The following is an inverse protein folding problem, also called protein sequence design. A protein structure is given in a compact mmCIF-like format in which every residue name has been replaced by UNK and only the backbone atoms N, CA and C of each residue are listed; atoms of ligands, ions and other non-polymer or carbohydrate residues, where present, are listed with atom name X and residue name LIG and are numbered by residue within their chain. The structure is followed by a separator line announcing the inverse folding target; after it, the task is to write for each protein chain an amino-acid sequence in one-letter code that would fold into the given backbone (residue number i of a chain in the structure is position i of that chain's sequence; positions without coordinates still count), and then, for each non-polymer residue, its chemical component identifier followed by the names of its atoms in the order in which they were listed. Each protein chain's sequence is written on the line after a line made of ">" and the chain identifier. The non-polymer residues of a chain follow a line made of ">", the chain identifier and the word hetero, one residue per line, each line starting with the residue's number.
data_IF_532073020216
#
_entry.id   IF_532073020216
#
_cell.length_a   1.000
_cell.length_b   1.000
_cell.length_c   1.000
_cell.angle_alpha   90.00
_cell.angle_beta   90.00
_cell.angle_gamma   90.00
#
_symmetry.space_group_name_H-M   'P 1'
#
loop_
_entity.id
_entity.type
_entity.pdbx_description
1 polymer ?
#
# COMPACT_ATOMS: atom_id res chain seq x y z
N UNK A 1 -16.44 -9.72 33.02
CA UNK A 1 -16.62 -8.53 33.77
C UNK A 1 -16.92 -7.10 32.72
N UNK A 2 -15.93 -7.16 32.61
CA UNK A 2 -15.52 -5.85 31.40
C UNK A 2 -15.98 -6.61 30.27
N UNK A 3 -16.38 -7.39 29.20
CA UNK A 3 -17.54 -7.70 28.15
C UNK A 3 -18.63 -7.42 28.39
N UNK A 4 -19.24 -7.58 29.59
CA UNK A 4 -20.32 -8.19 29.92
C UNK A 4 -20.82 -6.44 29.89
N UNK A 5 -20.28 -5.79 30.65
CA UNK A 5 -20.84 -4.23 30.50
C UNK A 5 -20.46 -3.60 29.11
N UNK A 6 -19.51 -4.11 28.74
CA UNK A 6 -19.05 -3.62 27.23
C UNK A 6 -20.69 -3.95 26.25
N UNK A 7 -21.20 -5.17 26.59
CA UNK A 7 -22.10 -5.61 25.80
C UNK A 7 -23.53 -5.21 25.70
N UNK A 8 -23.67 -4.97 27.09
CA UNK A 8 -24.81 -3.79 27.61
C UNK A 8 -24.67 -2.31 27.25
N UNK A 9 -23.34 -2.06 26.87
CA UNK A 9 -23.17 -0.26 26.99
C UNK A 9 -23.00 0.42 28.21
N UNK A 10 -22.93 -0.08 28.98
CA UNK A 10 -22.50 0.57 30.72
C UNK A 10 -21.79 1.32 30.48
N UNK A 11 -21.37 2.53 30.38
CA UNK A 11 -20.31 3.43 29.90
C UNK A 11 -19.72 3.68 31.37
N UNK A 12 -20.74 4.62 32.41
CA UNK A 12 -19.76 4.33 33.87
C UNK A 12 -18.51 3.09 34.08
N UNK A 13 -19.59 1.93 33.70
CA UNK A 13 -18.95 0.52 34.79
C UNK A 13 -17.70 0.21 33.69
N UNK A 14 -17.93 0.30 32.78
CA UNK A 14 -16.84 0.23 31.52
C UNK A 14 -15.62 1.26 32.29
N UNK A 15 -15.96 2.46 32.17
CA UNK A 15 -14.61 3.28 32.74
C UNK A 15 -13.80 3.06 34.10
N UNK A 16 -15.07 2.50 34.82
CA UNK A 16 -14.70 2.52 36.79
C UNK A 16 -13.51 0.64 36.64
N UNK A 17 -14.04 -0.26 35.69
CA UNK A 17 -13.56 -1.12 35.35
C UNK A 17 -12.02 -1.04 34.86
N UNK A 18 -12.07 -0.43 33.53
CA UNK A 18 -10.67 0.40 33.11
C UNK A 18 -9.73 1.12 34.38
N UNK A 19 -10.22 1.84 34.53
CA UNK A 19 -9.36 2.74 35.93
C UNK A 19 -9.13 1.91 36.88
N UNK A 20 -9.87 0.64 37.02
CA UNK A 20 -9.33 -0.11 38.00
C UNK A 20 -8.29 -1.56 37.78
N UNK A 21 -8.05 -1.07 36.42
CA UNK A 21 -6.94 -2.55 35.68
C UNK A 21 -7.55 -3.39 34.89
N UNK A 22 -8.68 -3.54 34.60
CA UNK A 22 -9.65 -4.25 33.62
C UNK A 22 -8.65 -4.22 32.76
N UNK A 23 -8.40 -5.13 31.62
CA UNK A 23 -7.45 -6.10 30.70
C UNK A 23 -8.27 -5.58 29.38
N UNK A 24 -8.53 -4.64 28.27
CA UNK A 24 -9.27 -4.37 27.06
C UNK A 24 -8.64 -5.24 26.34
N UNK A 25 -7.75 -5.81 26.59
CA UNK A 25 -7.02 -6.83 25.32
C UNK A 25 -7.98 -8.20 25.32
N UNK A 26 -8.71 -8.60 26.83
CA UNK A 26 -8.89 -9.89 27.34
C UNK A 26 -10.12 -10.37 26.00
N UNK A 27 -9.75 -11.53 25.68
CA UNK A 27 -10.91 -12.85 25.37
C UNK A 27 -11.97 -13.38 26.64
N UNK A 28 -13.24 -13.20 25.94
CA UNK A 28 -14.03 -13.48 26.82
C UNK A 28 -14.38 -15.27 26.29
N UNK A 29 -15.41 -16.00 26.80
CA UNK A 29 -15.42 -17.47 26.96
C UNK A 29 -16.04 -17.71 25.26
N UNK A 30 -16.60 -16.63 24.48
CA UNK A 30 -17.09 -16.57 23.44
C UNK A 30 -15.84 -16.47 22.25
N UNK A 31 -14.75 -15.81 22.83
CA UNK A 31 -13.05 -15.76 22.09
C UNK A 31 -13.89 -14.08 21.33
N UNK A 32 -14.72 -13.44 22.02
CA UNK A 32 -14.81 -12.07 21.53
C UNK A 32 -13.80 -10.89 22.92
N UNK A 33 -13.59 -9.63 22.36
CA UNK A 33 -13.00 -8.85 22.72
C UNK A 33 -14.10 -8.04 23.47
N UNK A 34 -13.89 -6.76 24.66
CA UNK A 34 -14.90 -6.19 25.06
C UNK A 34 -15.16 -5.20 24.05
N UNK A 35 -14.33 -4.55 22.83
CA UNK A 35 -14.64 -3.87 21.51
C UNK A 35 -15.58 -4.44 20.67
N UNK A 36 -15.03 -6.08 20.66
CA UNK A 36 -15.98 -6.43 19.90
C UNK A 36 -17.94 -6.42 20.13
N UNK A 37 -18.21 -6.71 21.53
CA UNK A 37 -19.12 -6.88 22.30
C UNK A 37 -19.84 -5.27 22.11
N UNK A 38 -18.99 -4.38 22.40
CA UNK A 38 -19.41 -2.76 22.03
C UNK A 38 -19.61 -2.63 20.72
N UNK A 39 -19.28 -2.96 19.75
CA UNK A 39 -18.90 -2.91 18.44
C UNK A 39 -20.74 -3.28 17.63
N UNK A 40 -20.77 -4.82 17.96
CA UNK A 40 -22.07 -5.55 18.08
C UNK A 40 -23.05 -5.14 18.57
N UNK A 41 -22.83 -4.40 19.74
CA UNK A 41 -24.06 -3.48 20.64
C UNK A 41 -24.28 -2.18 19.75
N UNK A 42 -23.50 -1.53 18.97
CA UNK A 42 -23.35 0.12 19.10
C UNK A 42 -23.11 0.65 19.80
N UNK A 43 -22.57 0.35 20.57
CA UNK A 43 -22.21 1.34 21.84
C UNK A 43 -21.01 2.41 21.47
N UNK A 44 -20.69 3.37 20.75
CA UNK A 44 -19.95 4.11 20.30
C UNK A 44 -19.19 4.90 21.38
N UNK A 45 -19.59 5.20 22.54
CA UNK A 45 -18.94 5.55 23.81
C UNK A 45 -18.34 4.59 24.37
N UNK A 46 -18.93 3.42 24.42
CA UNK A 46 -18.02 2.51 25.43
C UNK A 46 -16.90 2.01 23.80
N UNK A 47 -17.20 2.36 22.80
CA UNK A 47 -15.87 1.59 21.95
C UNK A 47 -14.94 2.63 21.75
N UNK A 48 -15.10 3.56 21.98
CA UNK A 48 -14.38 4.94 22.23
C UNK A 48 -13.78 4.85 23.33
N UNK A 49 -13.74 4.79 24.65
CA UNK A 49 -13.40 4.85 26.13
C UNK A 49 -12.48 3.18 25.65
N UNK A 50 -12.85 2.04 24.98
CA UNK A 50 -11.91 0.73 25.23
C UNK A 50 -10.84 1.33 24.15
N UNK A 51 -11.03 1.77 23.18
CA UNK A 51 -9.84 2.15 22.08
C UNK A 51 -8.71 3.30 22.54
N UNK A 52 -9.12 4.35 23.74
CA UNK A 52 -9.03 4.83 24.38
C UNK A 52 -7.66 4.37 25.43
N UNK A 53 -8.54 2.85 26.22
CA UNK A 53 -7.32 1.98 26.77
C UNK A 53 -6.68 1.21 25.80
N UNK A 54 -6.36 1.23 24.86
CA UNK A 54 -5.30 0.82 24.18
C UNK A 54 -5.79 -0.65 23.94
N UNK A 55 -7.30 -1.08 23.80
CA UNK A 55 -7.82 -2.16 22.93
C UNK A 55 -7.34 -2.64 21.61
N UNK A 56 -7.09 -3.78 21.22
CA UNK A 56 -6.58 -3.90 19.90
C UNK A 56 -7.98 -4.02 18.99
N UNK A 57 -7.93 -2.64 18.25
CA UNK A 57 -9.37 -2.54 17.02
C UNK A 57 -8.83 -3.72 16.04
N UNK A 58 -8.04 -4.31 15.72
CA UNK A 58 -7.70 -5.71 14.64
C UNK A 58 -7.85 -6.99 15.25
N UNK A 59 -7.94 -6.84 16.54
CA UNK A 59 -8.21 -8.45 17.06
C UNK A 59 -9.34 -9.28 16.23
N UNK A 60 -9.42 -10.31 15.70
CA UNK A 60 -10.42 -11.19 15.13
C UNK A 60 -10.95 -12.17 16.36
N UNK A 61 -12.10 -12.41 16.05
CA UNK A 61 -13.09 -13.30 17.05
C UNK A 61 -12.56 -14.81 15.93
N UNK A 62 -13.09 -16.25 16.73
CA UNK A 62 -12.70 -17.54 16.56
C UNK A 62 -13.43 -17.60 14.79
N UNK A 63 -14.24 -16.98 14.32
CA UNK A 63 -14.73 -16.53 12.91
C UNK A 63 -14.29 -16.07 12.01
N UNK A 64 -12.83 -15.41 12.88
CA UNK A 64 -12.50 -14.02 11.93
C UNK A 64 -12.75 -12.73 11.71
N UNK A 65 -13.60 -12.49 12.51
CA UNK A 65 -14.20 -11.36 12.47
C UNK A 65 -14.05 -10.26 13.39
N UNK A 66 -13.27 -8.72 12.85
CA UNK A 66 -12.43 -7.82 13.96
C UNK A 66 -14.06 -7.21 13.97
N UNK A 67 -13.56 -6.30 15.48
CA UNK A 67 -14.82 -5.26 15.93
C UNK A 67 -15.45 -4.69 14.37
N UNK A 68 -14.66 -3.65 13.41
CA UNK A 68 -15.12 -3.27 12.10
C UNK A 68 -15.85 -4.19 11.49
N UNK A 69 -15.78 -5.57 11.48
CA UNK A 69 -16.69 -6.53 10.52
C UNK A 69 -17.81 -6.35 11.63
N UNK A 70 -18.03 -6.19 13.04
CA UNK A 70 -19.60 -7.03 13.67
C UNK A 70 -20.02 -5.29 14.37
N UNK A 71 -20.04 -4.31 13.57
CA UNK A 71 -20.63 -3.42 13.86
C UNK A 71 -21.44 -2.56 12.58
N UNK A 72 -22.79 -2.67 12.91
CA UNK A 72 -24.08 -1.47 12.14
C UNK A 72 -24.05 -0.46 12.13
N UNK A 73 -23.40 0.32 13.00
CA UNK A 73 -24.10 1.43 12.91
C UNK A 73 -22.60 3.03 13.46
N UNK A 74 -23.26 3.97 14.29
CA UNK A 74 -21.97 4.84 14.18
C UNK A 74 -20.67 4.90 15.08
N UNK A 75 -20.72 3.50 15.46
CA UNK A 75 -19.38 3.01 16.03
C UNK A 75 -18.50 2.14 15.09
N UNK A 76 -19.10 2.21 13.76
CA UNK A 76 -18.08 2.47 12.56
C UNK A 76 -17.50 3.59 12.28
N UNK A 77 -17.58 4.70 12.53
CA UNK A 77 -16.72 6.00 12.59
C UNK A 77 -15.85 5.77 13.07
N UNK A 78 -16.22 5.68 14.34
CA UNK A 78 -15.26 5.11 15.63
C UNK A 78 -14.20 4.28 15.09
N UNK A 79 -14.41 3.19 14.97
CA UNK A 79 -14.13 2.10 14.79
C UNK A 79 -12.47 2.81 13.42
N UNK A 80 -13.18 3.31 12.49
CA UNK A 80 -12.40 3.49 10.99
C UNK A 80 -11.36 4.38 11.25
N UNK A 81 -12.17 5.75 11.91
CA UNK A 81 -10.86 7.03 12.85
C UNK A 81 -9.94 6.28 13.47
N UNK A 82 -9.81 5.78 14.63
CA UNK A 82 -8.97 4.72 15.77
C UNK A 82 -7.96 3.66 14.33
N UNK A 83 -8.63 3.19 13.58
CA UNK A 83 -7.68 2.52 12.67
C UNK A 83 -6.57 3.29 11.65
N UNK A 84 -7.47 4.29 11.02
CA UNK A 84 -6.57 5.27 10.06
C UNK A 84 -5.46 5.66 11.12
N UNK A 85 -5.73 6.51 12.32
CA UNK A 85 -4.50 7.15 12.86
C UNK A 85 -3.82 5.99 13.07
N UNK A 86 -4.01 4.57 13.91
CA UNK A 86 -3.39 3.55 13.88
C UNK A 86 -2.21 3.48 13.08
N UNK A 87 -3.08 2.92 12.05
CA UNK A 87 -1.98 2.72 10.58
C UNK A 87 -0.84 3.93 9.89
N UNK A 88 -1.71 4.98 10.06
CA UNK A 88 -1.03 6.40 9.94
C UNK A 88 0.84 6.18 10.87
N UNK A 89 0.22 6.36 11.93
CA UNK A 89 1.31 6.60 13.16
C UNK A 89 2.45 5.08 12.66
N UNK A 90 1.46 3.77 12.75
CA UNK A 90 2.50 2.70 12.15
C UNK A 90 3.21 2.97 10.94
N UNK A 91 2.87 2.99 9.77
CA UNK A 91 3.29 3.11 8.95
C UNK A 91 4.51 4.65 8.92
N UNK A 92 4.66 5.62 9.39
CA UNK A 92 5.42 6.45 9.98
C UNK A 92 6.32 6.19 10.73
N UNK A 93 6.27 4.85 11.64
CA UNK A 93 7.10 4.63 12.30
C UNK A 93 7.79 3.66 11.24
N UNK A 94 7.67 2.59 10.39
CA UNK A 94 7.85 2.00 9.76
C UNK A 94 8.90 2.39 8.81
N UNK A 95 8.66 3.49 8.29
CA UNK A 95 8.87 4.45 7.32
C UNK A 95 10.49 4.88 7.96
N UNK A 96 10.30 5.45 8.87
CA UNK A 96 11.33 5.67 9.90
C UNK A 96 12.77 4.77 9.91
N UNK A 97 12.39 3.73 10.20
CA UNK A 97 12.91 2.50 10.70
C UNK A 97 13.59 2.15 9.61
N UNK A 98 12.81 2.02 7.98
CA UNK A 98 13.31 1.28 6.81
C UNK A 98 14.41 3.03 6.23
N UNK A 99 13.95 3.84 6.70
CA UNK A 99 15.26 5.23 6.59
C UNK A 99 16.10 5.23 7.25
N UNK A 100 16.40 4.46 8.43
CA UNK A 100 18.09 4.38 8.88
C UNK A 100 18.66 2.46 8.30
N UNK A 101 18.08 2.16 6.96
CA UNK A 101 18.96 0.97 6.34
C UNK A 101 19.52 1.35 5.47
N UNK A 102 20.68 0.81 5.39
CA UNK A 102 21.42 1.05 4.04
C UNK A 102 20.41 1.13 2.13
N UNK A 103 21.09 2.10 1.72
CA UNK A 103 20.78 2.28 0.26
C UNK A 103 19.99 1.36 -0.33
N UNK A 104 19.03 1.24 -1.26
CA UNK A 104 18.01 0.09 -1.76
C UNK A 104 19.09 -0.40 -2.59
N UNK A 105 20.24 -0.97 -2.47
CA UNK A 105 20.93 -1.82 -3.09
C UNK A 105 20.37 -3.19 -3.17
N UNK A 106 19.41 -3.45 -2.57
CA UNK A 106 19.14 -4.77 -2.25
C UNK A 106 17.20 -5.37 -3.11
N UNK A 107 17.03 -3.87 -3.00
CA UNK A 107 16.21 -3.57 -4.24
C UNK A 107 16.11 -4.28 -5.87
N UNK A 108 17.30 -3.95 -6.04
CA UNK A 108 17.96 -4.58 -7.63
C UNK A 108 17.77 -5.87 -7.45
N UNK A 109 18.65 -6.45 -6.14
CA UNK A 109 19.01 -8.22 -6.11
C UNK A 109 17.53 -8.43 -5.47
N UNK A 110 16.40 -8.15 -5.17
CA UNK A 110 15.16 -9.15 -5.36
C UNK A 110 14.55 -9.13 -6.43
N UNK A 111 13.80 -10.22 -6.18
CA UNK A 111 13.10 -10.90 -7.35
C UNK A 111 11.65 -10.10 -7.57
N UNK A 112 11.00 -9.63 -8.64
CA UNK A 112 10.33 -9.11 -8.95
C UNK A 112 9.11 -10.40 -9.55
N UNK A 113 7.97 -10.07 -8.83
CA UNK A 113 7.02 -11.33 -9.91
C UNK A 113 5.75 -10.23 -10.76
N UNK A 114 5.63 -11.90 -11.85
CA UNK A 114 5.45 -10.88 -12.54
C UNK A 114 3.72 -11.76 -13.26
N UNK A 115 2.72 -10.55 -13.42
CA UNK A 115 1.56 -11.63 -13.85
C UNK A 115 1.01 -10.50 -15.71
N UNK A 116 -0.46 -10.58 -16.06
CA UNK A 116 -0.71 -9.80 -17.10
C UNK A 116 -1.32 -8.45 -16.46
N UNK A 117 -1.44 -8.46 -15.41
CA UNK A 117 -2.24 -7.33 -14.55
C UNK A 117 -1.28 -6.58 -13.80
N UNK A 118 -0.19 -7.24 -13.45
CA UNK A 118 0.90 -6.26 -12.19
C UNK A 118 2.26 -7.23 -12.32
N UNK A 119 3.00 -5.57 -11.40
CA UNK A 119 4.44 -6.06 -11.10
C UNK A 119 4.32 -6.18 -9.78
N UNK A 120 4.56 -7.23 -8.39
CA UNK A 120 5.09 -7.49 -7.49
C UNK A 120 6.60 -7.12 -7.10
N UNK A 121 6.84 -6.60 -5.92
CA UNK A 121 7.96 -6.73 -5.72
C UNK A 121 8.22 -8.40 -4.54
N UNK A 122 9.74 -8.52 -4.06
CA UNK A 122 9.64 -9.77 -3.39
C UNK A 122 8.49 -9.78 -1.90
N UNK A 123 8.46 -8.83 -1.73
CA UNK A 123 7.36 -8.59 -0.42
C UNK A 123 6.13 -8.65 -0.56
N UNK A 124 5.83 -8.89 -2.39
CA UNK A 124 4.29 -8.84 -2.73
C UNK A 124 3.53 -7.73 -2.42
N UNK A 125 4.56 -6.55 -2.37
CA UNK A 125 4.01 -5.00 -2.73
C UNK A 125 3.58 -5.01 -4.31
N UNK A 126 2.74 -4.12 -4.48
CA UNK A 126 2.82 -3.37 -5.73
C UNK A 126 3.26 -2.70 -6.32
N UNK A 127 3.59 -2.77 -7.24
CA UNK A 127 5.01 -2.23 -7.98
C UNK A 127 4.76 -1.01 -8.95
N UNK A 128 3.70 -2.32 -9.74
CA UNK A 128 2.83 -1.35 -11.08
C UNK A 128 1.83 -2.66 -11.48
N UNK A 129 0.38 -1.81 -11.59
CA UNK A 129 -0.77 -2.23 -11.90
C UNK A 129 -1.55 -1.74 -13.15
N UNK A 130 -2.16 -2.65 -13.50
CA UNK A 130 -2.76 -2.14 -15.35
C UNK A 130 -4.39 -1.33 -15.12
N UNK A 131 -4.49 -1.44 -14.28
CA UNK A 131 -5.53 -0.41 -13.87
C UNK A 131 -4.76 0.92 -13.85
N UNK A 132 -3.71 1.64 -13.70
CA UNK A 132 -3.17 3.09 -14.00
C UNK A 132 -2.82 2.97 -15.50
N UNK A 133 -3.28 2.37 -16.75
CA UNK A 133 -2.94 1.87 -17.80
C UNK A 133 -3.80 3.36 -18.54
N UNK A 134 -5.18 3.55 -18.25
CA UNK A 134 -5.47 5.24 -18.33
C UNK A 134 -4.99 6.28 -17.87
N UNK A 135 -4.51 6.62 -16.72
CA UNK A 135 -3.51 7.25 -16.48
C UNK A 135 -2.21 7.41 -17.58
N UNK A 136 -1.48 6.44 -17.71
CA UNK A 136 -0.34 6.28 -18.30
C UNK A 136 -0.63 6.61 -20.21
N UNK A 137 -1.85 6.31 -20.40
CA UNK A 137 -1.98 7.05 -21.68
C UNK A 137 -2.81 8.63 -21.56
N UNK A 138 -3.19 8.73 -20.85
CA UNK A 138 -3.54 10.68 -20.67
C UNK A 138 -2.00 10.99 -20.30
N UNK A 139 -1.22 10.46 -19.20
CA UNK A 139 0.57 11.03 -19.26
C UNK A 139 1.00 11.27 -20.72
N UNK A 140 1.10 10.03 -21.16
CA UNK A 140 2.35 9.85 -22.61
C UNK A 140 1.39 11.00 -23.67
N UNK A 141 -0.11 11.28 -23.67
CA UNK A 141 -0.61 12.49 -24.24
C UNK A 141 -0.47 13.63 -23.90
N UNK A 142 0.14 14.39 -22.87
CA UNK A 142 0.46 15.32 -22.67
C UNK A 142 1.86 15.52 -22.64
N UNK A 143 3.10 14.42 -22.85
CA UNK A 143 4.57 14.34 -22.66
C UNK A 143 4.65 14.21 -24.48
N UNK A 144 3.99 13.41 -25.29
CA UNK A 144 4.28 13.10 -26.44
C UNK A 144 4.28 14.37 -27.31
N UNK A 145 5.25 15.16 -28.08
CA UNK A 145 4.81 16.08 -28.72
C UNK A 145 5.64 16.18 -30.22
N UNK A 146 6.18 14.48 -30.55
CA UNK A 146 6.60 14.19 -31.36
C UNK A 146 8.19 14.76 -31.55
N UNK A 147 8.89 14.83 -30.39
CA UNK A 147 9.95 15.07 -30.38
C UNK A 147 10.77 14.02 -29.04
N UNK A 148 11.85 13.91 -28.26
CA UNK A 148 12.25 13.40 -28.02
C UNK A 148 11.85 12.94 -26.14
N UNK A 149 11.65 11.63 -26.18
CA UNK A 149 10.66 10.92 -24.97
C UNK A 149 12.17 10.43 -24.37
N UNK A 150 11.83 11.04 -22.42
CA UNK A 150 12.85 10.00 -21.69
C UNK A 150 11.43 9.56 -20.53
N UNK A 151 11.71 8.05 -20.56
CA UNK A 151 10.75 7.35 -19.61
C UNK A 151 12.13 6.90 -18.28
N UNK A 152 11.89 7.21 -17.27
CA UNK A 152 12.58 6.59 -16.08
C UNK A 152 11.53 5.94 -15.36
N UNK A 153 11.80 4.50 -15.57
CA UNK A 153 10.62 3.83 -14.50
C UNK A 153 10.96 2.13 -14.71
N UNK A 154 10.22 1.79 -14.05
CA UNK A 154 10.50 -0.07 -13.45
C UNK A 154 8.63 -0.15 -13.83
N UNK A 155 8.55 -1.02 -14.75
CA UNK A 155 7.26 -1.65 -15.28
C UNK A 155 7.46 -3.00 -15.77
N UNK A 156 5.82 -3.30 -16.70
CA UNK A 156 5.80 -3.87 -18.06
C UNK A 156 5.36 -2.89 -19.33
N UNK A 157 6.43 -2.34 -19.28
CA UNK A 157 6.50 -1.24 -20.74
C UNK A 157 4.60 -1.08 -21.36
N UNK A 158 3.96 -0.84 -20.09
CA UNK A 158 2.61 -0.10 -20.82
C UNK A 158 2.45 1.50 -20.85
N UNK A 159 3.19 2.26 -19.95
CA UNK A 159 3.40 3.36 -20.49
C UNK A 159 4.27 3.47 -21.81
N UNK A 160 5.61 2.74 -21.87
CA UNK A 160 6.15 2.57 -23.43
C UNK A 160 4.90 2.55 -24.47
N UNK A 161 4.81 1.69 -24.16
CA UNK A 161 3.28 1.44 -24.95
C UNK A 161 2.36 2.50 -25.74
N UNK A 162 1.71 3.27 -24.35
CA UNK A 162 1.57 4.59 -24.90
C UNK A 162 2.04 5.60 -25.60
N UNK A 163 3.72 5.75 -25.17
CA UNK A 163 4.56 6.74 -25.66
C UNK A 163 4.89 6.45 -27.53
N UNK A 164 5.04 5.22 -27.58
CA UNK A 164 4.84 4.83 -28.97
C UNK A 164 3.96 5.22 -29.93
N UNK A 165 2.41 4.71 -29.57
CA UNK A 165 1.45 5.38 -30.09
C UNK A 165 1.74 6.69 -30.81
N UNK A 166 2.58 7.65 -30.03
CA UNK A 166 2.63 8.98 -30.40
C UNK A 166 4.23 9.11 -31.22
N UNK A 167 4.62 8.07 -31.97
CA UNK A 167 5.98 8.01 -32.59
C UNK A 167 6.98 9.31 -32.25
N UNK A 168 7.27 9.20 -31.29
CA UNK A 168 8.25 10.39 -31.02
C UNK A 168 10.11 9.89 -31.79
N UNK A 169 10.81 11.34 -32.00
CA UNK A 169 11.68 10.82 -32.83
C UNK A 169 12.95 10.30 -32.17
N UNK A 170 13.30 10.28 -30.87
CA UNK A 170 13.37 9.30 -29.79
C UNK A 170 12.85 8.86 -29.01
N UNK A 171 12.78 7.74 -28.14
CA UNK A 171 11.85 6.97 -26.90
C UNK A 171 13.55 6.40 -26.33
N UNK A 172 13.72 7.54 -25.18
CA UNK A 172 14.81 6.56 -23.98
C UNK A 172 14.48 6.01 -23.20
N UNK A 173 14.46 4.68 -23.04
CA UNK A 173 13.96 3.93 -21.70
C UNK A 173 14.85 3.92 -20.68
N UNK A 174 15.00 4.19 -19.36
CA UNK A 174 16.26 3.77 -18.18
C UNK A 174 15.38 2.77 -16.95
N UNK A 175 16.04 1.36 -17.38
CA UNK A 175 15.41 0.66 -16.79
C UNK A 175 16.76 0.01 -15.68
N UNK A 176 16.40 0.02 -14.61
CA UNK A 176 17.88 -0.43 -13.41
C UNK A 176 17.21 -2.00 -12.87
N UNK A 177 16.17 -2.63 -13.23
CA UNK A 177 16.16 -3.51 -12.59
C UNK A 177 16.46 -5.13 -14.02
N UNK A 178 17.36 -6.26 -12.92
CA UNK A 178 18.06 -6.32 -14.45
C UNK A 178 17.03 -7.58 -14.99
N UNK A 179 15.75 -7.96 -14.08
CA UNK A 179 14.57 -8.96 -14.50
C UNK A 179 13.82 -8.30 -15.23
N UNK A 180 12.94 -7.06 -15.31
CA UNK A 180 12.48 -6.16 -16.26
C UNK A 180 13.06 -6.08 -17.56
N UNK A 181 14.15 -5.36 -17.54
CA UNK A 181 15.10 -5.63 -18.37
C UNK A 181 15.45 -6.52 -19.74
N UNK A 182 15.81 -7.72 -18.75
CA UNK A 182 15.69 -8.78 -19.68
C UNK A 182 14.16 -9.18 -20.14
N UNK A 183 13.04 -8.91 -19.80
CA UNK A 183 12.03 -9.04 -20.26
C UNK A 183 11.28 -8.29 -20.99
N UNK A 184 12.40 -6.72 -21.16
CA UNK A 184 12.08 -6.01 -22.24
C UNK A 184 12.68 -6.22 -23.77
N UNK A 185 14.11 -6.69 -23.24
CA UNK A 185 14.30 -7.22 -24.36
C UNK A 185 13.52 -8.76 -25.34
N UNK A 186 13.44 -9.61 -24.45
CA UNK A 186 12.63 -10.26 -24.77
C UNK A 186 11.17 -10.43 -25.46
N UNK A 187 10.73 -8.95 -24.98
CA UNK A 187 9.58 -8.80 -25.99
C UNK A 187 9.65 -7.86 -27.04
N UNK A 188 10.92 -7.49 -27.28
CA UNK A 188 11.27 -6.96 -28.37
C UNK A 188 11.79 -5.71 -28.50
N UNK A 189 11.64 -4.94 -27.16
CA UNK A 189 11.42 -3.57 -26.83
C UNK A 189 12.77 -3.17 -27.73
N UNK A 190 14.22 -3.64 -27.58
CA UNK A 190 15.34 -3.30 -27.66
C UNK A 190 15.60 -3.26 -29.88
N UNK A 191 14.34 -3.62 -30.39
CA UNK A 191 14.37 -4.18 -31.51
C UNK A 191 13.09 -2.81 -32.44
N UNK A 192 12.31 -2.39 -31.60
CA UNK A 192 11.69 -1.28 -32.06
C UNK A 192 12.10 -0.28 -32.43
N UNK A 193 12.02 0.55 -33.26
CA UNK A 193 12.22 1.97 -34.51
C UNK A 193 12.26 2.98 -33.17
N UNK A 194 13.20 3.72 -33.39
CA UNK A 194 13.27 4.88 -32.11
C UNK A 194 13.38 4.94 -30.66
N UNK A 195 13.43 3.30 -30.53
CA UNK A 195 13.80 3.03 -28.74
C UNK A 195 14.68 2.73 -28.81
N UNK A 196 15.68 3.38 -27.58
CA UNK A 196 16.65 3.03 -26.54
C UNK A 196 16.59 2.37 -25.52
N UNK A 197 16.82 1.15 -25.13
CA UNK A 197 17.32 1.08 -23.20
C UNK A 197 18.11 1.04 -22.87
N UNK A 198 18.51 1.54 -21.97
CA UNK A 198 19.16 2.22 -21.51
C UNK A 198 19.38 1.67 -19.71
N UNK A 199 20.48 0.38 -19.70
CA UNK A 199 20.31 -0.23 -18.53
C UNK A 199 21.05 0.27 -17.66
N UNK A 200 20.67 0.33 -16.08
CA UNK A 200 21.43 0.63 -14.71
C UNK A 200 20.34 1.95 -14.24
N UNK A 201 20.31 2.46 -12.82
CA UNK A 201 20.01 3.93 -12.21
C UNK A 201 20.47 4.81 -13.26
N UNK A 202 18.92 5.29 -13.09
CA UNK A 202 19.41 6.65 -13.92
C UNK A 202 20.36 7.59 -13.32
N UNK A 203 21.01 7.43 -12.03
CA UNK A 203 21.68 8.40 -11.80
C UNK A 203 23.14 7.85 -11.65
N UNK A 204 23.58 6.92 -12.63
CA UNK A 204 24.49 6.12 -12.83
C UNK A 204 24.50 6.03 -14.37
N UNK A 205 23.74 6.19 -15.32
CA UNK A 205 23.48 6.55 -16.95
C UNK A 205 23.18 7.82 -17.16
N UNK A 206 23.19 8.90 -16.27
CA UNK A 206 23.21 10.07 -16.70
C UNK A 206 24.33 10.86 -17.57
N UNK A 207 25.67 10.25 -17.69
CA UNK A 207 26.47 10.76 -19.01
C UNK A 207 26.18 10.18 -20.19
N UNK A 208 25.15 9.10 -20.35
CA UNK A 208 24.32 8.47 -21.46
C UNK A 208 23.47 9.15 -22.02
N UNK A 209 22.74 9.50 -21.32
CA UNK A 209 21.58 10.60 -21.67
C UNK A 209 21.65 12.05 -22.15
N UNK A 210 20.91 12.28 -23.35
CA UNK A 210 20.80 13.39 -24.30
C UNK A 210 20.15 14.75 -23.48
N UNK A 211 19.38 15.67 -24.21
CA UNK A 211 18.56 16.69 -24.24
C UNK A 211 17.11 16.09 -24.64
N UNK A 212 16.06 16.15 -23.69
CA UNK A 212 14.93 15.68 -23.83
C UNK A 212 13.58 16.98 -23.79
N UNK A 213 12.48 16.60 -24.18
CA UNK A 213 11.46 17.89 -24.84
C UNK A 213 10.69 17.87 -23.41
#
# INVERSE_FOLDING_TARGET
>A
LLCAAAKSGEEEEVAKLLASGADATHFDADGLTPLMHAAAGGHAAVARLLLDCGAPWNALSPSGLSAGDLTSDDTYDVLLEHALRSELVLGTVARRQNASGAPAESYLESRVSFSEERVMDAESKAVMMAWERPLMEVHARAVCQGGKVLNVGFGMGLVDEAIQRYEPEEHTIVEAHPQVYERMLKLGWGEKKNVRIVFGRWQDVMPQLGSYD
#
